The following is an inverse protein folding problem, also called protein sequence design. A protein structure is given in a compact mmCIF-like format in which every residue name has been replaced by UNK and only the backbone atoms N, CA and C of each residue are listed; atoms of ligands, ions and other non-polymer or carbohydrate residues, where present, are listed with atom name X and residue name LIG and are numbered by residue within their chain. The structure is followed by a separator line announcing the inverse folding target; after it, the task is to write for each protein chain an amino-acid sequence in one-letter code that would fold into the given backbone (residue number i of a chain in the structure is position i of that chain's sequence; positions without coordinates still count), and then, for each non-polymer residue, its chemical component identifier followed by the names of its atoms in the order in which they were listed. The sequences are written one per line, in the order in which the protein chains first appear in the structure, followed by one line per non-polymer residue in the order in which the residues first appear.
data_IF_984207975937
#
_entry.id   IF_984207975937
#
_cell.length_a   1.000
_cell.length_b   1.000
_cell.length_c   1.000
_cell.angle_alpha   90.00
_cell.angle_beta   90.00
_cell.angle_gamma   90.00
#
_symmetry.space_group_name_H-M   'P 1'
#
loop_
_entity.id
_entity.type
_entity.pdbx_description
1 polymer ?
#
# COMPACT_ATOMS: atom_id res chain seq x y z
N UNK A 1 -3.27 4.48 -6.69
CA UNK A 1 -4.41 4.24 -5.52
C UNK A 1 -5.47 4.09 -6.11
N UNK A 2 -7.09 3.45 -5.72
CA UNK A 2 -7.96 4.02 -6.63
C UNK A 2 -8.71 4.83 -5.83
N UNK A 3 -8.29 5.69 -4.80
CA UNK A 3 -8.83 7.19 -4.42
C UNK A 3 -10.49 6.67 -3.54
N UNK A 4 -10.34 5.35 -3.43
CA UNK A 4 -11.70 5.19 -2.16
C UNK A 4 -11.50 5.73 -1.12
N UNK A 5 -13.03 6.04 -0.18
CA UNK A 5 -12.47 6.74 0.81
C UNK A 5 -12.33 5.43 2.10
N UNK A 6 -11.38 5.86 3.41
CA UNK A 6 -11.08 4.85 4.06
C UNK A 6 -12.27 4.29 4.74
N UNK A 7 -13.52 4.57 4.32
CA UNK A 7 -14.66 3.66 5.34
C UNK A 7 -15.31 2.38 4.27
N UNK A 8 -14.90 2.60 3.11
CA UNK A 8 -14.77 1.53 2.02
C UNK A 8 -13.62 0.67 2.04
N UNK A 9 -12.66 0.73 2.60
CA UNK A 9 -11.11 -0.41 2.93
C UNK A 9 -10.93 -1.03 3.87
N UNK A 10 -10.05 -1.98 3.81
CA UNK A 10 -9.80 -2.91 4.92
C UNK A 10 -8.30 -2.57 5.09
N UNK A 11 -7.78 -2.54 6.24
CA UNK A 11 -6.67 -2.91 6.78
C UNK A 11 -5.81 -4.12 6.47
N UNK A 12 -4.87 -3.85 5.46
CA UNK A 12 -3.44 -5.03 4.84
C UNK A 12 -2.55 -4.83 5.67
N UNK A 13 -2.03 -5.53 6.41
CA UNK A 13 -0.46 -5.73 6.65
C UNK A 13 0.68 -6.05 5.47
N UNK A 14 1.45 -4.93 5.52
CA UNK A 14 2.34 -4.89 4.26
C UNK A 14 3.33 -6.13 3.95
N UNK A 15 3.46 -6.69 5.29
CA UNK A 15 4.46 -8.29 5.36
C UNK A 15 3.31 -8.98 5.93
N UNK A 16 2.97 -10.32 5.25
CA UNK A 16 1.89 -10.64 5.78
C UNK A 16 2.23 -12.09 6.61
N UNK A 17 1.47 -11.89 7.73
CA UNK A 17 1.84 -12.99 9.09
C UNK A 17 2.07 -14.27 9.23
N UNK A 18 1.69 -14.81 8.02
CA UNK A 18 2.63 -16.30 8.32
C UNK A 18 3.74 -16.64 7.18
N UNK A 19 3.00 -16.08 6.04
CA UNK A 19 4.47 -15.98 5.07
C UNK A 19 5.71 -15.56 5.21
N UNK A 20 5.78 -14.36 5.66
CA UNK A 20 7.14 -13.49 5.66
C UNK A 20 7.06 -13.52 7.17
N UNK A 21 6.48 -14.21 7.69
CA UNK A 21 6.64 -14.10 9.64
C UNK A 21 5.92 -12.38 10.44
N UNK A 22 5.54 -11.68 9.50
CA UNK A 22 5.29 -10.37 9.48
C UNK A 22 4.40 -10.11 10.96
N UNK A 23 4.58 -8.69 11.11
CA UNK A 23 3.94 -8.33 12.05
C UNK A 23 2.39 -7.93 12.07
N UNK A 24 1.40 -8.42 12.80
CA UNK A 24 0.01 -7.83 13.07
C UNK A 24 -0.63 -6.27 13.68
N UNK A 25 0.33 -6.12 14.61
CA UNK A 25 0.12 -4.41 14.63
C UNK A 25 -0.31 -3.64 13.48
N UNK A 26 -0.67 -2.27 13.71
CA UNK A 26 -0.71 -0.97 13.32
C UNK A 26 -0.02 -0.26 12.55
N UNK A 27 1.21 -0.46 12.72
CA UNK A 27 2.20 0.33 12.49
C UNK A 27 2.96 -0.17 11.28
N UNK A 28 2.34 -1.28 10.44
CA UNK A 28 2.62 -2.15 9.21
C UNK A 28 1.83 -2.26 8.77
N UNK A 29 0.45 -1.44 9.02
CA UNK A 29 -0.21 -1.84 8.08
C UNK A 29 -0.85 -0.48 6.84
N UNK A 30 -1.56 -0.78 6.04
CA UNK A 30 -2.12 0.29 4.94
C UNK A 30 -3.58 -0.05 4.71
N UNK A 31 -4.04 1.04 4.51
CA UNK A 31 -5.41 0.63 3.96
C UNK A 31 -6.23 0.60 2.51
N UNK A 32 -6.75 -0.31 2.13
CA UNK A 32 -6.85 -0.44 0.69
C UNK A 32 -8.54 -1.10 0.91
N UNK A 33 -9.29 -0.59 -0.90
CA UNK A 33 -10.27 -1.15 -0.43
C UNK A 33 -10.27 -2.72 -1.48
N UNK A 34 -11.30 -3.42 -0.99
CA UNK A 34 -11.70 -4.66 -1.26
C UNK A 34 -10.87 -5.51 -2.34
N UNK A 35 -11.03 -4.61 -3.40
CA UNK A 35 -10.40 -4.69 -4.87
C UNK A 35 -9.32 -4.99 -4.90
N UNK A 36 -8.86 -3.62 -4.49
CA UNK A 36 -7.32 -3.95 -4.46
C UNK A 36 -6.39 -4.66 -3.76
N UNK A 37 -7.01 -4.81 -2.32
CA UNK A 37 -7.02 -5.89 -1.01
C UNK A 37 -6.66 -7.06 -1.55
N UNK A 38 -7.57 -7.41 -2.31
CA UNK A 38 -7.68 -9.01 -3.10
C UNK A 38 -6.57 -9.17 -4.39
N UNK A 39 -6.16 -7.94 -4.76
CA UNK A 39 -4.63 -8.32 -6.08
C UNK A 39 -3.76 -8.48 -5.71
N UNK A 40 -3.14 -7.88 -3.79
CA UNK A 40 -2.08 -7.74 -3.25
C UNK A 40 -2.10 -9.14 -3.30
N UNK A 41 -3.23 -10.13 -2.16
CA UNK A 41 -2.89 -11.24 -1.92
C UNK A 41 -3.03 -11.90 -3.14
N UNK A 42 -3.95 -11.66 -4.53
CA UNK A 42 -3.81 -12.94 -5.53
C UNK A 42 -3.32 -12.85 -6.71
N UNK A 43 -2.93 -11.48 -7.00
CA UNK A 43 -2.51 -11.33 -8.62
C UNK A 43 -1.10 -10.66 -8.23
N UNK A 44 0.17 -10.93 -7.40
CA UNK A 44 1.43 -10.35 -7.44
C UNK A 44 1.56 -8.82 -6.95
N UNK A 45 0.44 -8.27 -7.04
CA UNK A 45 1.23 -6.87 -6.32
C UNK A 45 1.69 -6.79 -4.62
N UNK A 46 2.14 -6.06 -4.74
CA UNK A 46 3.33 -5.72 -3.50
C UNK A 46 3.07 -4.23 -2.89
N UNK A 47 3.04 -3.95 -1.57
CA UNK A 47 3.28 -2.87 -0.82
C UNK A 47 5.01 -2.77 -0.58
N UNK A 48 5.47 -1.60 -0.65
CA UNK A 48 6.91 -1.56 -0.13
C UNK A 48 6.67 -0.21 0.27
N UNK A 49 7.83 -0.31 1.53
CA UNK A 49 8.33 1.04 2.82
C UNK A 49 9.50 1.58 1.22
N UNK A 50 9.36 2.94 1.35
CA UNK A 50 10.19 3.65 0.67
C UNK A 50 10.22 5.01 1.08
N UNK A 51 11.73 5.48 1.60
CA UNK A 51 12.02 6.92 2.06
C UNK A 51 10.80 7.40 3.31
N UNK A 52 10.40 6.36 3.89
CA UNK A 52 8.95 7.03 5.12
C UNK A 52 7.82 7.06 4.68
N UNK A 53 7.76 6.39 3.04
CA UNK A 53 6.16 6.13 2.32
C UNK A 53 6.23 5.00 2.00
N UNK A 54 5.22 5.09 1.34
CA UNK A 54 4.67 3.31 0.68
C UNK A 54 4.51 3.31 -0.91
N UNK A 55 4.78 2.46 -0.90
CA UNK A 55 4.96 2.23 -2.86
C UNK A 55 4.02 1.38 -3.31
N UNK A 56 3.02 1.52 -3.81
CA UNK A 56 2.26 -0.27 -4.95
C UNK A 56 3.20 -0.72 -6.08
N UNK A 57 3.57 -1.69 -5.79
CA UNK A 57 3.99 -2.29 -7.17
C UNK A 57 3.20 -3.25 -7.73
N UNK A 58 3.07 -3.31 -8.98
CA UNK A 58 1.96 -3.91 -9.51
C UNK A 58 2.39 -4.16 -11.28
N UNK A 59 2.26 -5.41 -11.74
CA UNK A 59 2.39 -5.41 -13.11
C UNK A 59 1.58 -4.78 -13.63
N UNK A 60 2.29 -3.97 -14.90
CA UNK A 60 1.33 -4.15 -15.86
C UNK A 60 1.11 -5.06 -16.98
N UNK A 61 -0.26 -4.58 -18.50
CA UNK A 61 -0.67 -5.90 -19.12
C UNK A 61 0.70 -6.34 -19.41
N UNK A 62 2.09 -6.02 -19.74
CA UNK A 62 2.82 -6.63 -20.06
C UNK A 62 3.60 -7.03 -18.80
N UNK A 63 3.68 -7.63 -17.92
CA UNK A 63 3.83 -8.17 -16.73
C UNK A 63 4.79 -7.35 -15.90
N UNK A 64 5.26 -5.39 -16.78
CA UNK A 64 6.75 -5.31 -15.83
C UNK A 64 6.14 -4.54 -14.81
N UNK A 65 6.80 -4.64 -13.79
CA UNK A 65 6.61 -3.95 -12.18
C UNK A 65 6.14 -2.36 -12.74
N UNK A 66 5.25 -1.97 -12.22
CA UNK A 66 4.99 -0.63 -11.66
C UNK A 66 4.83 0.35 -10.67
N UNK A 67 5.85 1.00 -10.07
CA UNK A 67 5.55 1.77 -9.16
C UNK A 67 4.76 2.67 -8.73
N UNK A 68 3.83 2.65 -7.92
CA UNK A 68 2.85 4.45 -7.82
C UNK A 68 3.20 4.12 -6.11
N UNK A 69 3.67 5.94 -6.02
CA UNK A 69 3.44 5.90 -4.58
C UNK A 69 2.02 5.83 -4.25
N UNK A 70 1.96 5.74 -2.66
CA UNK A 70 0.38 5.74 -2.41
C UNK A 70 0.59 7.12 -1.18
N UNK A 71 -0.62 7.20 -0.86
CA UNK A 71 -0.89 9.02 -0.26
C UNK A 71 -0.69 8.82 1.01
N UNK A 72 0.11 9.46 2.16
CA UNK A 72 0.51 9.92 3.33
C UNK A 72 -0.71 9.44 3.76
N UNK A 73 0.10 8.63 4.97
CA UNK A 73 -1.35 8.37 6.20
C UNK A 73 -1.63 9.73 7.23
N UNK A 74 -0.58 10.54 6.78
CA UNK A 74 -0.74 12.29 7.26
C UNK A 74 -0.71 12.99 6.65
N UNK A 75 -2.02 14.12 6.16
CA UNK A 75 -2.19 14.90 5.31
C UNK A 75 -1.58 16.33 5.63
N UNK A 76 -0.43 16.61 6.88
CA UNK A 76 0.45 17.18 7.21
C UNK A 76 1.55 16.85 6.71
N UNK A 77 2.50 15.74 6.46
CA UNK A 77 3.34 15.33 6.03
C UNK A 77 3.40 15.03 4.64
N UNK A 78 1.88 14.90 4.00
CA UNK A 78 2.37 15.37 2.39
C UNK A 78 2.34 16.45 2.14
N UNK A 79 2.06 17.65 3.06
CA UNK A 79 2.08 19.22 2.58
C UNK A 79 3.58 19.25 2.63
N UNK A 80 4.03 18.98 3.64
CA UNK A 80 5.25 19.55 4.54
C UNK A 80 6.72 18.91 3.04
N UNK A 81 6.19 17.73 2.69
CA UNK A 81 7.05 16.62 1.64
C UNK A 81 6.61 17.70 0.07
N UNK A 82 5.69 18.31 -0.26
CA UNK A 82 5.50 18.90 -1.25
C UNK A 82 5.87 20.46 -1.59
N UNK A 83 6.54 21.19 -0.39
CA UNK A 83 6.97 21.89 -0.49
C UNK A 83 8.13 22.04 -0.27
N UNK A 84 9.19 21.33 0.05
CA UNK A 84 10.77 21.40 -0.03
C UNK A 84 11.18 21.28 -1.63
#
# INVERSE_FOLDING_TARGET
MCDRPPSWCEAHHIDHWDEHRGRTDIDSGVLLCRFCHLNVHNRGWRIRRDGGGYVLERPDDGGVPRRTPLPSRSPARARLVATA
#
